data_IF_417292621361
#
_entry.id   IF_417292621361
#
_cell.length_a   1.000
_cell.length_b   1.000
_cell.length_c   1.000
_cell.angle_alpha   90.00
_cell.angle_beta   90.00
_cell.angle_gamma   90.00
#
_symmetry.space_group_name_H-M   'P 1'
#
loop_
_entity.id
_entity.type
_entity.pdbx_description
1 polymer ?
#
# COMPACT_ATOMS: atom_id res chain seq x y z
N UNK A 1 -2.98 6.10 26.26
CA UNK A 1 -3.69 6.60 25.09
C UNK A 1 -5.01 6.87 25.18
N UNK A 2 -4.95 8.00 25.21
CA UNK A 2 -6.24 9.16 25.37
C UNK A 2 -7.29 9.08 24.24
N UNK A 3 -7.96 8.17 23.82
CA UNK A 3 -8.95 8.74 22.61
C UNK A 3 -9.48 9.57 23.60
N UNK A 4 -9.34 10.54 23.06
CA UNK A 4 -10.63 11.88 22.79
C UNK A 4 -11.47 11.90 22.14
N UNK A 5 -12.35 11.35 22.52
CA UNK A 5 -14.27 10.99 21.76
C UNK A 5 -14.59 12.57 21.96
N UNK A 6 -14.76 12.62 20.16
CA UNK A 6 -15.11 13.56 19.89
C UNK A 6 -16.27 13.11 19.84
N UNK A 7 -17.16 14.41 20.27
CA UNK A 7 -18.88 13.99 20.30
C UNK A 7 -19.30 14.37 18.56
N UNK A 8 -19.48 13.02 18.43
CA UNK A 8 -19.63 12.79 16.79
C UNK A 8 -20.98 13.08 16.18
N UNK A 9 -22.14 13.54 17.43
CA UNK A 9 -23.48 13.18 16.98
C UNK A 9 -24.19 13.84 15.82
N UNK A 10 -23.27 14.13 14.90
CA UNK A 10 -23.41 14.71 13.39
C UNK A 10 -22.87 13.86 12.25
N UNK A 11 -22.35 13.01 12.98
CA UNK A 11 -21.68 11.80 11.47
C UNK A 11 -22.43 10.48 11.58
N UNK A 12 -23.21 10.55 10.92
CA UNK A 12 -23.93 9.24 10.88
C UNK A 12 -23.88 8.60 9.84
N UNK A 13 -23.58 8.96 8.72
CA UNK A 13 -22.59 8.06 7.66
C UNK A 13 -21.60 8.92 6.76
N UNK A 14 -21.24 8.52 6.88
CA UNK A 14 -19.79 9.48 6.23
C UNK A 14 -18.42 9.05 6.29
N UNK A 15 -17.96 9.36 5.25
CA UNK A 15 -16.33 9.16 5.42
C UNK A 15 -15.14 10.49 4.67
N UNK A 16 -14.70 10.56 5.89
CA UNK A 16 -13.99 11.57 5.84
C UNK A 16 -12.78 11.70 5.77
N UNK A 17 -12.18 12.07 4.50
CA UNK A 17 -10.84 11.64 3.80
C UNK A 17 -9.95 13.00 3.78
N UNK A 18 -8.57 12.74 4.00
CA UNK A 18 -7.71 13.88 4.17
C UNK A 18 -6.59 13.28 3.14
N UNK A 19 -6.18 14.20 2.55
CA UNK A 19 -4.94 13.95 1.39
C UNK A 19 -3.72 14.79 2.12
N UNK A 20 -2.49 14.70 2.35
CA UNK A 20 -0.98 14.49 2.18
C UNK A 20 -0.25 14.51 1.05
N UNK A 21 0.11 15.55 0.88
CA UNK A 21 1.29 15.39 0.00
C UNK A 21 3.19 16.20 -0.16
N UNK A 22 3.80 15.28 0.40
CA UNK A 22 5.34 15.17 0.48
C UNK A 22 6.40 15.14 -0.49
N UNK A 23 7.81 15.87 -0.84
CA UNK A 23 8.73 14.90 -1.32
C UNK A 23 7.94 14.04 -2.50
N UNK A 24 7.14 14.32 -3.22
CA UNK A 24 6.36 13.62 -4.52
C UNK A 24 5.55 12.88 -4.43
N UNK A 25 5.91 11.90 -3.55
CA UNK A 25 4.78 11.10 -2.71
C UNK A 25 3.61 11.66 -2.13
N UNK A 26 2.39 11.07 -2.10
CA UNK A 26 0.87 11.23 -1.31
C UNK A 26 0.23 10.21 -0.02
N UNK A 27 0.23 10.43 1.05
CA UNK A 27 -1.24 10.04 2.30
C UNK A 27 -2.46 10.56 1.85
N UNK A 28 -3.17 9.40 1.42
CA UNK A 28 -4.60 9.58 1.55
C UNK A 28 -4.82 8.61 2.62
N UNK A 29 -5.58 9.61 3.99
CA UNK A 29 -6.34 8.64 5.31
C UNK A 29 -7.57 8.90 5.05
N UNK A 30 -8.38 7.87 5.10
CA UNK A 30 -9.58 7.41 5.38
C UNK A 30 -10.46 6.90 6.55
N UNK A 31 -11.08 8.10 6.92
CA UNK A 31 -11.93 6.93 8.73
C UNK A 31 -13.48 7.26 8.22
N UNK A 32 -14.04 6.20 8.22
CA UNK A 32 -14.95 5.42 8.54
C UNK A 32 -16.08 5.69 9.61
N UNK A 33 -17.08 6.31 8.94
CA UNK A 33 -18.46 6.65 10.25
C UNK A 33 -19.73 6.10 9.94
N UNK A 34 -20.02 5.02 10.39
CA UNK A 34 -21.35 4.19 10.63
C UNK A 34 -21.90 4.85 11.68
N UNK A 35 -22.85 4.73 11.65
CA UNK A 35 -23.86 4.95 13.10
C UNK A 35 -23.54 5.99 13.96
N UNK A 36 -23.32 7.11 13.65
CA UNK A 36 -22.60 8.07 14.19
C UNK A 36 -21.34 7.24 15.15
N UNK A 37 -20.51 6.09 14.69
CA UNK A 37 -19.56 5.89 15.53
C UNK A 37 -18.34 5.40 14.83
N UNK A 38 -17.08 5.90 15.07
CA UNK A 38 -15.68 5.55 13.93
C UNK A 38 -15.54 4.12 14.09
N UNK A 39 -15.89 3.61 12.67
CA UNK A 39 -15.49 2.23 12.37
C UNK A 39 -13.83 2.14 12.49
N UNK A 40 -12.99 2.82 12.63
CA UNK A 40 -11.44 2.65 11.78
C UNK A 40 -11.32 3.80 11.24
N UNK A 41 -10.17 4.03 10.73
CA UNK A 41 -9.24 4.27 9.22
C UNK A 41 -8.31 3.41 8.64
N UNK A 42 -8.00 4.14 7.72
CA UNK A 42 -6.95 3.55 6.93
C UNK A 42 -5.94 4.42 5.68
N UNK A 43 -4.88 4.03 6.03
CA UNK A 43 -4.14 5.21 5.46
C UNK A 43 -3.30 4.00 3.81
N UNK A 44 -3.70 5.21 2.67
CA UNK A 44 -3.45 5.03 1.16
C UNK A 44 -2.67 5.57 0.63
N UNK A 45 -2.03 4.87 0.00
CA UNK A 45 -0.11 5.73 -0.73
C UNK A 45 -0.51 5.48 -2.01
N UNK A 46 -1.00 6.10 -3.06
CA UNK A 46 -1.87 6.09 -4.27
C UNK A 46 -0.10 6.26 -4.93
N UNK A 47 -0.03 5.28 -6.01
CA UNK A 47 0.99 5.78 -6.73
C UNK A 47 0.50 6.86 -8.18
N UNK A 48 1.32 8.13 -8.09
CA UNK A 48 0.77 9.03 -9.35
C UNK A 48 2.57 9.71 -9.95
N UNK A 49 2.33 10.83 -10.62
CA UNK A 49 3.33 11.17 -11.19
C UNK A 49 3.68 12.39 -10.05
N UNK A 50 5.07 12.60 -9.36
CA UNK A 50 5.50 13.26 -8.61
C UNK A 50 4.77 14.77 -8.88
N UNK A 51 4.24 15.30 -10.16
CA UNK A 51 4.11 16.44 -10.63
C UNK A 51 3.05 16.51 -10.45
N UNK A 52 1.75 15.66 -10.53
CA UNK A 52 0.54 15.46 -10.25
C UNK A 52 -0.20 16.43 -9.34
N UNK A 53 -0.62 16.92 -9.40
CA UNK A 53 -1.69 18.44 -7.93
C UNK A 53 -2.30 17.40 -7.43
N UNK A 54 -1.84 17.71 -5.73
CA UNK A 54 -2.90 17.11 -4.76
C UNK A 54 -4.25 16.94 -5.01
N UNK A 55 -5.35 17.79 -5.87
CA UNK A 55 -6.93 17.80 -6.03
C UNK A 55 -7.11 17.04 -7.45
N UNK A 56 -6.42 16.48 -8.21
CA UNK A 56 -6.53 15.26 -9.52
C UNK A 56 -5.73 13.73 -8.58
N UNK A 57 -5.10 13.94 -7.74
CA UNK A 57 -4.69 12.41 -6.83
C UNK A 57 -5.90 12.52 -5.80
N UNK A 58 -6.99 13.27 -5.85
CA UNK A 58 -7.78 12.94 -4.72
C UNK A 58 -9.13 12.44 -5.57
N UNK A 59 -8.90 13.47 -6.48
CA UNK A 59 -10.37 13.06 -7.43
C UNK A 59 -9.86 11.47 -8.34
N UNK A 60 -8.83 11.60 -8.33
CA UNK A 60 -8.75 9.92 -9.03
C UNK A 60 -9.16 8.57 -7.93
N UNK A 61 -8.81 9.11 -6.71
CA UNK A 61 -8.02 7.80 -5.59
C UNK A 61 -10.21 8.10 -5.47
N UNK A 62 -10.76 8.83 -5.21
CA UNK A 62 -11.91 8.63 -5.35
C UNK A 62 -12.90 7.88 -6.21
N UNK A 63 -12.68 8.02 -6.96
CA UNK A 63 -13.69 7.43 -7.94
C UNK A 63 -13.43 5.74 -8.27
N UNK A 64 -11.89 5.65 -7.81
CA UNK A 64 -11.08 4.40 -8.00
C UNK A 64 -11.57 3.77 -6.64
N UNK A 65 -11.54 4.07 -5.42
CA UNK A 65 -11.49 3.48 -3.91
C UNK A 65 -13.60 3.41 -4.19
N UNK A 66 -14.41 3.92 -4.45
CA UNK A 66 -15.28 3.83 -4.52
C UNK A 66 -15.92 2.92 -5.64
N UNK A 67 -15.30 2.27 -6.40
CA UNK A 67 -15.23 1.65 -7.57
C UNK A 67 -16.04 0.20 -7.51
N UNK A 68 -15.74 -0.58 -5.86
CA UNK A 68 -16.02 -1.78 -5.84
C UNK A 68 -16.69 -1.75 -4.15
N UNK A 69 -16.71 -0.61 -3.61
CA UNK A 69 -17.18 0.22 -2.07
C UNK A 69 -18.50 0.92 -2.35
N UNK A 70 -19.19 0.44 -0.98
CA UNK A 70 -20.62 1.20 -1.10
C UNK A 70 -20.16 2.80 -0.51
N UNK A 71 -20.95 3.71 -1.37
CA UNK A 71 -20.54 4.81 -0.95
C UNK A 71 -21.37 5.73 0.26
N UNK A 72 -20.90 6.80 0.99
CA UNK A 72 -22.10 6.87 1.93
C UNK A 72 -22.69 8.06 1.96
N UNK A 73 -23.67 8.53 2.35
CA UNK A 73 -24.50 9.75 1.83
C UNK A 73 -23.59 11.01 1.83
N UNK A 74 -22.19 11.35 2.97
CA UNK A 74 -21.89 12.38 3.19
C UNK A 74 -20.04 11.93 3.01
N UNK A 75 -19.72 12.42 2.00
CA UNK A 75 -17.62 12.46 1.93
C UNK A 75 -17.22 13.61 2.44
N UNK A 76 -15.67 13.96 3.85
CA UNK A 76 -15.76 15.17 3.66
C UNK A 76 -13.97 15.16 3.23
N UNK A 77 -14.07 16.29 2.79
CA UNK A 77 -12.77 16.28 2.23
C UNK A 77 -11.84 17.65 3.23
N UNK A 78 -10.47 17.52 2.82
CA UNK A 78 -9.35 18.31 3.36
C UNK A 78 -9.65 19.68 2.70
N UNK A 79 -9.37 19.15 1.07
CA UNK A 79 -9.39 20.41 -0.09
C UNK A 79 -9.93 20.25 -1.12
N UNK A 80 -10.38 21.49 -1.70
CA UNK A 80 -11.18 21.52 -3.12
C UNK A 80 -10.59 20.34 -4.23
N UNK A 81 -12.10 19.50 -5.01
CA UNK A 81 -11.27 18.65 -6.08
C UNK A 81 -11.68 19.19 -6.98
N UNK A 82 -10.91 19.15 -8.45
CA UNK A 82 -11.72 19.37 -9.92
C UNK A 82 -12.70 18.55 -10.13
N UNK A 83 -13.73 18.74 -10.58
CA UNK A 83 -14.50 18.19 -11.19
C UNK A 83 -15.92 17.43 -9.95
N UNK A 84 -15.49 17.76 -9.05
CA UNK A 84 -16.29 17.64 -7.51
C UNK A 84 -18.30 17.25 -8.13
N UNK A 85 -18.53 18.49 -8.88
CA UNK A 85 -20.14 17.56 -9.39
C UNK A 85 -20.61 16.36 -10.22
N UNK A 86 -19.20 16.30 -11.30
CA UNK A 86 -19.21 15.36 -12.02
C UNK A 86 -19.23 14.59 -11.02
N UNK A 87 -18.12 13.92 -10.15
CA UNK A 87 -18.15 12.91 -8.70
C UNK A 87 -19.25 12.70 -8.25
N UNK A 88 -19.52 13.97 -7.92
CA UNK A 88 -20.81 13.73 -6.84
C UNK A 88 -22.20 13.08 -7.66
N UNK A 89 -22.36 13.35 -8.95
CA UNK A 89 -23.38 12.67 -9.99
C UNK A 89 -22.88 11.86 -10.49
N UNK A 90 -21.92 10.88 -10.76
CA UNK A 90 -21.48 9.45 -11.07
C UNK A 90 -21.47 8.85 -9.59
N UNK A 91 -21.17 8.64 -8.53
CA UNK A 91 -21.11 8.33 -7.30
C UNK A 91 -22.73 8.00 -6.73
N UNK A 92 -23.93 9.54 -7.19
CA UNK A 92 -25.31 9.44 -6.91
C UNK A 92 -25.42 8.42 -7.74
N UNK A 93 -25.57 8.14 -8.75
CA UNK A 93 -26.23 7.37 -9.83
C UNK A 93 -25.63 5.53 -9.92
N UNK A 94 -24.48 5.82 -9.06
CA UNK A 94 -23.93 4.91 -8.79
C UNK A 94 -24.62 3.69 -8.10
N UNK A 95 -24.88 4.47 -6.66
CA UNK A 95 -25.67 4.20 -5.64
C UNK A 95 -27.35 4.55 -5.32
N UNK A 96 -27.77 4.57 -6.57
CA UNK A 96 -29.20 5.00 -6.55
C UNK A 96 -29.85 6.44 -5.56
N UNK A 97 -29.01 6.89 -4.96
CA UNK A 97 -29.22 7.84 -4.03
C UNK A 97 -28.04 9.18 -3.98
N UNK A 98 -28.66 10.07 -3.22
CA UNK A 98 -27.93 11.51 -3.39
C UNK A 98 -26.63 11.53 -2.34
N UNK A 99 -25.52 11.63 -2.81
CA UNK A 99 -24.34 11.66 -2.37
C UNK A 99 -23.65 13.08 -2.03
N UNK A 100 -23.29 13.49 -1.12
CA UNK A 100 -22.59 15.13 -1.14
C UNK A 100 -21.31 15.19 -0.73
N UNK A 101 -20.34 15.43 -1.02
CA UNK A 101 -18.88 15.47 -1.27
C UNK A 101 -18.93 17.37 -0.38
N UNK A 102 -18.34 17.23 0.69
CA UNK A 102 -18.18 18.85 1.44
C UNK A 102 -16.85 18.75 1.70
N UNK A 103 -16.35 19.77 1.74
CA UNK A 103 -15.07 20.37 2.56
C UNK A 103 -15.69 21.34 3.92
N UNK A 104 -14.72 20.71 5.19
CA UNK A 104 -15.45 21.32 6.43
C UNK A 104 -14.51 22.25 6.97
N UNK A 105 -15.03 23.32 7.11
CA UNK A 105 -14.12 24.64 7.27
C UNK A 105 -14.42 24.89 9.05
N UNK A 106 -15.77 24.63 9.51
CA UNK A 106 -15.63 24.85 11.06
C UNK A 106 -16.17 23.68 11.26
N UNK A 107 -16.67 23.38 12.63
CA UNK A 107 -17.09 23.04 13.40
C UNK A 107 -16.81 21.20 13.68
N UNK A 108 -17.57 20.54 14.06
CA UNK A 108 -17.27 19.12 14.33
C UNK A 108 -16.26 18.63 13.16
N UNK A 109 -17.10 18.79 12.14
CA UNK A 109 -16.25 17.85 10.71
C UNK A 109 -15.29 18.73 10.11
N UNK A 110 -14.75 20.33 10.63
CA UNK A 110 -13.42 20.53 10.68
C UNK A 110 -12.26 19.85 11.52
N UNK A 111 -12.45 19.62 13.09
CA UNK A 111 -11.77 19.02 14.10
C UNK A 111 -11.43 17.43 13.30
N UNK A 112 -12.36 16.57 12.78
CA UNK A 112 -12.00 15.57 12.46
C UNK A 112 -11.43 15.40 11.21
N UNK A 113 -11.66 16.31 10.16
CA UNK A 113 -10.64 16.61 9.11
C UNK A 113 -9.34 16.49 9.23
N UNK A 114 -9.03 17.99 10.08
CA UNK A 114 -8.20 18.40 10.90
C UNK A 114 -7.42 16.76 11.58
N UNK A 115 -7.65 16.07 12.40
CA UNK A 115 -7.10 14.99 12.57
C UNK A 115 -7.19 13.77 11.46
N UNK A 116 -7.66 13.68 10.58
CA UNK A 116 -7.37 12.70 9.33
C UNK A 116 -6.22 13.35 8.54
N UNK A 117 -5.95 14.75 8.43
CA UNK A 117 -5.04 15.40 7.80
C UNK A 117 -3.76 14.89 8.55
N UNK A 118 -3.64 15.28 9.99
CA UNK A 118 -2.73 14.82 10.48
C UNK A 118 -1.73 13.52 10.73
N UNK A 119 -3.17 12.16 10.61
CA UNK A 119 -2.56 11.12 10.40
C UNK A 119 -1.78 10.74 9.28
N UNK A 120 -2.58 11.66 7.89
CA UNK A 120 -2.05 11.33 6.77
C UNK A 120 -0.59 12.42 6.34
N UNK A 121 -0.71 12.87 7.37
CA UNK A 121 1.09 13.78 7.34
C UNK A 121 2.15 12.67 8.15
N UNK A 122 1.56 11.88 9.07
CA UNK A 122 2.33 11.27 9.98
C UNK A 122 2.82 9.80 9.47
N UNK A 123 1.51 9.06 9.00
CA UNK A 123 1.85 8.21 7.93
C UNK A 123 2.80 8.12 6.74
N UNK A 124 2.74 9.09 6.23
CA UNK A 124 3.48 9.77 5.44
C UNK A 124 5.05 9.74 5.47
N UNK A 125 5.31 10.48 6.59
CA UNK A 125 6.24 10.73 7.15
C UNK A 125 7.33 9.67 7.68
N UNK A 126 6.58 8.66 8.02
CA UNK A 126 6.65 6.92 8.34
C UNK A 126 6.98 6.12 7.20
N UNK A 127 6.19 6.52 6.32
CA UNK A 127 6.33 6.04 4.83
C UNK A 127 8.06 6.34 4.13
N UNK A 128 8.00 7.73 4.32
CA UNK A 128 9.00 8.34 4.01
C UNK A 128 10.55 8.00 4.67
N UNK A 129 10.46 7.94 5.93
CA UNK A 129 11.61 7.55 6.79
C UNK A 129 12.26 5.96 6.76
N UNK A 130 10.89 5.38 6.57
CA UNK A 130 11.11 3.85 6.33
C UNK A 130 11.80 3.26 4.84
N UNK A 131 11.33 4.17 3.80
CA UNK A 131 12.38 4.19 2.49
C UNK A 131 13.51 4.86 2.41
N UNK A 132 14.03 6.08 3.42
CA UNK A 132 14.90 6.00 3.20
C UNK A 132 15.85 5.38 3.75
N UNK A 133 15.58 4.87 5.15
CA UNK A 133 16.48 3.77 5.92
C UNK A 133 16.66 2.41 4.75
N UNK A 134 15.58 1.80 3.98
CA UNK A 134 16.02 0.77 3.13
C UNK A 134 17.04 1.21 2.06
N UNK A 135 16.98 2.08 1.41
CA UNK A 135 18.32 3.05 0.87
C UNK A 135 19.02 3.07 1.37
N UNK A 136 19.93 3.60 2.54
CA UNK A 136 20.66 3.65 3.45
C UNK A 136 21.25 2.11 3.74
N UNK A 137 20.64 1.24 4.37
CA UNK A 137 20.94 -0.48 3.75
C UNK A 137 21.11 -0.97 2.71
N UNK A 138 20.70 -0.78 1.55
CA UNK A 138 21.27 -1.04 0.16
C UNK A 138 22.56 -0.23 -0.27
N UNK A 139 22.63 1.01 0.51
CA UNK A 139 24.28 1.67 0.17
C UNK A 139 25.43 0.98 0.84
N UNK A 140 24.70 0.52 2.32
CA UNK A 140 25.70 -0.34 3.23
C UNK A 140 25.84 -1.58 2.61
N UNK A 141 24.91 -2.64 2.22
CA UNK A 141 25.79 -3.48 1.62
C UNK A 141 26.30 -3.95 0.42
N UNK A 142 26.10 -2.35 -0.48
CA UNK A 142 26.97 -2.20 -1.35
C UNK A 142 28.24 -2.14 -0.89
N UNK A 143 28.52 -0.81 -0.71
CA UNK A 143 29.77 -1.01 0.05
C UNK A 143 30.49 -2.24 0.56
N UNK A 144 29.63 -2.74 1.56
CA UNK A 144 29.87 -3.78 2.48
C UNK A 144 30.77 -4.65 1.69
N UNK A 145 30.25 -5.07 0.83
CA UNK A 145 30.18 -6.26 -0.32
C UNK A 145 31.20 -5.68 -1.43
N UNK A 146 31.77 -4.96 -1.40
CA UNK A 146 32.41 -4.20 -2.81
C UNK A 146 31.97 -4.37 -4.15
N UNK A 147 29.79 -4.26 -4.52
CA UNK A 147 29.21 -4.89 -5.46
C UNK A 147 29.61 -3.21 -6.12
N UNK A 148 29.58 -3.53 -7.55
CA UNK A 148 29.86 -2.69 -8.77
C UNK A 148 28.61 -2.05 -9.19
N UNK A 149 27.14 -2.57 -8.99
CA UNK A 149 25.70 -2.12 -9.43
C UNK A 149 25.13 -2.05 -7.97
N UNK A 150 23.97 -0.67 -8.18
CA UNK A 150 23.18 -0.66 -7.49
C UNK A 150 21.93 -1.80 -7.02
N UNK A 151 21.88 -1.58 -6.28
CA UNK A 151 20.42 -2.68 -5.16
C UNK A 151 19.48 -2.19 -5.16
N UNK A 152 18.74 -2.74 -6.26
CA UNK A 152 16.81 -2.44 -6.21
C UNK A 152 15.65 -3.13 -5.83
N UNK A 153 16.60 -4.67 -5.72
CA UNK A 153 15.53 -5.66 -5.42
C UNK A 153 16.30 -7.13 -5.23
N UNK A 154 16.07 -7.50 -3.78
CA UNK A 154 16.53 -8.55 -3.15
C UNK A 154 15.55 -9.76 -2.89
N UNK A 155 15.92 -11.31 -3.58
CA UNK A 155 15.03 -11.92 -3.38
C UNK A 155 15.70 -12.93 -1.99
N UNK A 156 15.14 -13.33 -1.21
CA UNK A 156 15.94 -14.36 0.00
C UNK A 156 15.07 -15.62 -0.07
N UNK A 157 15.79 -16.39 0.09
CA UNK A 157 15.26 -17.62 0.06
C UNK A 157 15.22 -18.76 1.29
N UNK A 158 14.35 -19.59 1.75
CA UNK A 158 14.53 -20.41 3.06
C UNK A 158 13.47 -21.92 2.44
N UNK A 159 13.87 -23.06 2.85
CA UNK A 159 13.40 -24.14 3.09
C UNK A 159 12.65 -24.66 4.39
N UNK A 160 12.25 -25.09 4.36
CA UNK A 160 11.31 -25.66 5.30
C UNK A 160 10.48 -27.34 5.16
N UNK A 161 10.96 -28.25 6.03
CA UNK A 161 10.22 -29.25 5.72
C UNK A 161 9.60 -30.10 7.53
N UNK A 162 8.79 -30.43 7.12
CA UNK A 162 8.07 -30.97 8.12
C UNK A 162 8.76 -32.52 8.66
N UNK A 163 9.45 -32.93 8.87
CA UNK A 163 10.00 -34.43 9.51
C UNK A 163 10.15 -35.22 7.97
N UNK A 164 10.82 -33.99 6.97
CA UNK A 164 11.17 -35.60 5.87
C UNK A 164 9.66 -35.29 4.73
N UNK A 165 8.62 -34.68 5.08
CA UNK A 165 7.38 -34.43 4.83
C UNK A 165 7.25 -33.21 3.93
N UNK A 166 6.42 -32.75 2.70
CA UNK A 166 6.07 -31.60 2.24
C UNK A 166 6.93 -30.13 2.45
N UNK A 167 8.05 -30.78 1.90
CA UNK A 167 9.46 -30.29 1.76
C UNK A 167 8.49 -28.73 0.78
N UNK A 168 8.96 -27.56 1.43
CA UNK A 168 8.76 -26.10 1.05
C UNK A 168 9.63 -25.19 0.66
N UNK A 169 9.81 -24.36 0.13
CA UNK A 169 11.05 -22.94 -0.72
C UNK A 169 10.15 -22.53 -0.64
N UNK A 170 10.06 -21.00 0.09
CA UNK A 170 9.62 -19.92 -0.05
C UNK A 170 10.69 -18.40 -0.62
N UNK A 171 10.04 -17.73 -1.24
CA UNK A 171 11.00 -16.98 -1.73
C UNK A 171 9.84 -15.36 -1.23
N UNK A 172 10.60 -14.87 -0.37
CA UNK A 172 10.62 -13.26 -0.15
C UNK A 172 11.29 -11.79 -0.75
N UNK A 173 10.56 -11.34 -1.25
CA UNK A 173 11.64 -10.03 -2.06
C UNK A 173 10.94 -8.99 -1.33
N UNK A 174 12.59 -8.02 -1.15
CA UNK A 174 12.36 -6.48 -0.62
C UNK A 174 13.05 -5.68 -1.88
N UNK A 175 12.44 -4.63 -1.31
CA UNK A 175 13.03 -3.35 -2.51
C UNK A 175 12.83 -1.93 -1.78
N UNK A 176 13.11 -1.07 -2.38
CA UNK A 176 13.31 0.68 -1.83
C UNK A 176 11.99 0.81 -0.68
N UNK A 177 11.30 -0.11 -1.17
CA UNK A 177 9.74 0.16 -0.36
C UNK A 177 9.44 -0.54 0.64
N UNK A 178 10.68 -1.22 1.04
CA UNK A 178 10.19 -2.62 1.77
C UNK A 178 10.19 -3.67 1.20
N UNK A 179 9.25 -4.48 1.93
CA UNK A 179 8.72 -6.18 1.63
C UNK A 179 7.36 -6.08 0.22
N UNK A 180 8.01 -6.83 -0.84
CA UNK A 180 6.79 -6.68 -1.99
C UNK A 180 6.57 -8.19 -1.80
N UNK A 181 5.27 -7.93 -1.01
CA UNK A 181 4.47 -9.46 -0.71
C UNK A 181 4.07 -10.07 -2.07
N UNK A 182 3.24 -9.16 -3.21
CA UNK A 182 2.83 -9.53 -4.30
C UNK A 182 3.55 -10.53 -4.96
N UNK A 183 4.93 -10.58 -4.80
CA UNK A 183 5.79 -11.03 -5.41
C UNK A 183 6.86 -12.39 -4.42
N UNK A 184 5.77 -12.54 -3.15
CA UNK A 184 6.47 -13.82 -2.82
C UNK A 184 5.71 -15.44 -3.03
N UNK A 185 6.32 -16.15 -2.94
CA UNK A 185 6.24 -17.24 -3.77
C UNK A 185 6.64 -18.45 -3.31
N UNK A 186 5.40 -19.64 -2.80
CA UNK A 186 5.84 -20.84 -2.61
C UNK A 186 6.18 -22.23 -3.30
N UNK A 187 6.92 -22.83 -2.83
CA UNK A 187 7.56 -23.66 -4.03
C UNK A 187 7.46 -24.85 -3.36
N UNK A 188 6.33 -25.98 -3.78
CA UNK A 188 6.31 -27.06 -3.45
C UNK A 188 7.44 -28.06 -3.98
N UNK A 189 8.65 -28.44 -3.16
CA UNK A 189 9.76 -29.07 -3.47
C UNK A 189 9.22 -30.75 -3.72
N UNK A 190 9.25 -31.11 -5.33
CA UNK A 190 9.39 -32.06 -5.90
C UNK A 190 10.10 -33.45 -6.21
N UNK A 191 11.34 -33.01 -6.07
CA UNK A 191 12.59 -33.77 -6.19
C UNK A 191 12.64 -34.80 -5.08
N UNK A 192 12.36 -36.21 -5.68
CA UNK A 192 12.50 -37.66 -4.86
C UNK A 192 13.74 -37.63 -3.88
N UNK A 193 13.83 -37.05 -2.65
CA UNK A 193 15.27 -37.31 -2.16
C UNK A 193 15.80 -36.00 -1.44
N UNK A 194 15.29 -34.97 -2.19
CA UNK A 194 15.34 -34.08 -1.64
C UNK A 194 15.17 -33.10 -0.12
N UNK A 195 13.85 -34.19 0.22
CA UNK A 195 13.49 -33.75 1.77
C UNK A 195 14.39 -33.61 2.99
N UNK A 196 15.82 -34.22 2.49
CA UNK A 196 17.02 -34.33 3.95
C UNK A 196 18.09 -33.16 3.11
N UNK A 197 18.01 -33.15 2.19
CA UNK A 197 19.25 -32.41 0.95
C UNK A 197 18.82 -31.05 0.58
N UNK A 198 18.94 -29.86 2.28
CA UNK A 198 18.66 -28.65 1.75
C UNK A 198 19.35 -27.69 0.22
N UNK A 199 20.35 -28.17 -0.09
CA UNK A 199 20.90 -28.10 -1.12
C UNK A 199 20.12 -28.65 -2.06
N UNK A 200 19.76 -29.62 -2.33
CA UNK A 200 18.88 -30.08 -3.39
C UNK A 200 17.79 -29.29 -3.47
N UNK A 201 17.31 -28.97 -2.34
CA UNK A 201 16.00 -28.09 -2.10
C UNK A 201 16.00 -26.82 -3.07
N UNK A 202 16.96 -25.95 -2.72
CA UNK A 202 17.56 -24.74 -2.94
C UNK A 202 17.96 -24.64 -4.45
N UNK A 203 18.56 -25.83 -4.84
CA UNK A 203 18.61 -26.07 -6.11
C UNK A 203 17.36 -26.11 -7.40
N UNK A 204 16.43 -26.74 -6.53
CA UNK A 204 14.92 -26.85 -7.33
C UNK A 204 14.37 -25.50 -7.17
N UNK A 205 14.41 -24.79 -5.92
CA UNK A 205 13.87 -23.46 -6.20
C UNK A 205 14.00 -22.54 -6.85
N UNK A 206 15.69 -22.05 -6.78
CA UNK A 206 16.31 -21.65 -7.92
C UNK A 206 16.14 -21.98 -9.14
N UNK A 207 16.42 -22.94 -9.42
CA UNK A 207 15.89 -23.53 -11.13
C UNK A 207 14.71 -23.33 -11.55
N UNK A 208 13.83 -23.31 -11.07
CA UNK A 208 11.96 -23.28 -11.21
C UNK A 208 12.06 -21.73 -11.77
N UNK A 209 12.32 -20.85 -10.15
CA UNK A 209 12.29 -19.60 -10.06
C UNK A 209 12.84 -18.85 -11.80
N UNK A 210 14.38 -19.25 -11.70
CA UNK A 210 15.27 -18.65 -13.30
C UNK A 210 14.73 -19.27 -14.78
N UNK A 211 14.34 -20.53 -14.77
CA UNK A 211 13.57 -20.83 -15.44
C UNK A 211 12.67 -19.77 -16.12
N UNK A 212 11.73 -19.84 -15.11
CA UNK A 212 10.20 -19.19 -15.60
C UNK A 212 10.89 -17.40 -15.67
N UNK A 213 11.57 -17.09 -15.13
CA UNK A 213 12.08 -15.52 -15.14
C UNK A 213 12.73 -15.62 -16.76
N UNK A 214 13.22 -16.61 -17.62
CA UNK A 214 13.87 -16.71 -18.83
C UNK A 214 12.61 -16.92 -20.09
N UNK A 215 11.65 -17.67 -19.42
CA UNK A 215 10.89 -17.84 -20.52
C UNK A 215 9.85 -16.87 -20.18
N UNK A 216 9.48 -16.26 -19.47
CA UNK A 216 8.54 -15.06 -19.72
C UNK A 216 9.07 -13.98 -19.88
N UNK A 217 9.83 -13.65 -21.28
CA UNK A 217 10.51 -12.66 -21.65
C UNK A 217 9.47 -10.99 -21.57
N UNK A 218 9.70 -10.28 -20.81
CA UNK A 218 9.25 -9.08 -20.67
C UNK A 218 8.00 -8.70 -20.07
N UNK A 219 7.70 -9.04 -19.02
CA UNK A 219 6.59 -8.24 -18.34
C UNK A 219 6.29 -8.69 -16.85
N UNK A 220 6.68 -9.62 -16.17
CA UNK A 220 6.52 -9.79 -14.34
C UNK A 220 7.68 -10.10 -13.81
N UNK A 221 8.91 -10.29 -14.36
CA UNK A 221 9.48 -10.82 -13.05
C UNK A 221 11.12 -9.79 -13.76
N UNK A 222 10.86 -8.87 -12.69
CA UNK A 222 12.79 -8.57 -12.77
C UNK A 222 12.93 -9.51 -11.98
N UNK A 223 14.36 -9.89 -12.69
CA UNK A 223 15.68 -10.40 -12.07
C UNK A 223 15.85 -9.57 -11.03
N UNK A 224 16.41 -10.35 -9.14
CA UNK A 224 16.76 -9.30 -8.12
C UNK A 224 18.23 -9.15 -8.55
N UNK A 225 18.31 -7.94 -7.98
CA UNK A 225 20.16 -7.56 -7.78
C UNK A 225 20.82 -8.05 -7.06
N UNK A 226 20.54 -9.56 -6.08
CA UNK A 226 20.82 -9.84 -4.80
C UNK A 226 20.00 -10.89 -4.72
N UNK A 227 20.48 -12.10 -4.12
CA UNK A 227 19.92 -13.23 -3.66
C UNK A 227 20.84 -13.46 -2.21
#
# INVERSE_FOLDING_TARGET
QSSQRINEANLVEADVIAAYKESGKTCIQVFFYRSKQNWGNQAYFPKHDPDQSISEIMSSFLMQFYENKNVPKLIILNLEIKDKKLIEQTLSSKENKNISITIAKKGVKAKVISLAEKNAKESLNRKLYETNNNKNLFESIIKKFNLKNNINLVEVYDNSHIQGTNSVGVMVTFGDEGFIKKRYRKFDIKTEGAEQDDCAMIKEVLTRRFKRAILEKGNYLTLPDLI
#
